data_IF_939904907269
#
_entry.id   IF_939904907269
#
_cell.length_a   1.000
_cell.length_b   1.000
_cell.length_c   1.000
_cell.angle_alpha   90.00
_cell.angle_beta   90.00
_cell.angle_gamma   90.00
#
_symmetry.space_group_name_H-M   'P 1'
#
loop_
_entity.id
_entity.type
_entity.pdbx_description
1 polymer ?
#
# COMPACT_ATOMS: atom_id res chain seq x y z
N UNK A 1 17.47 -23.21 -15.77
CA UNK A 1 18.08 -23.45 -16.72
C UNK A 1 18.09 -22.48 -17.81
N UNK A 2 17.00 -22.06 -18.20
CA UNK A 2 16.93 -21.20 -19.60
C UNK A 2 17.72 -19.89 -19.40
N UNK A 3 17.83 -19.19 -18.29
CA UNK A 3 18.99 -17.89 -17.94
C UNK A 3 20.35 -18.41 -17.85
N UNK A 4 20.85 -19.12 -17.82
CA UNK A 4 22.17 -19.78 -17.98
C UNK A 4 22.70 -20.05 -19.24
N UNK A 5 21.48 -20.76 -20.03
CA UNK A 5 21.50 -21.13 -21.60
C UNK A 5 21.50 -19.75 -22.46
N UNK A 6 20.82 -19.06 -21.77
CA UNK A 6 20.84 -17.22 -22.67
C UNK A 6 21.69 -17.06 -22.44
N UNK A 7 22.69 -16.52 -20.95
CA UNK A 7 23.88 -15.95 -21.11
C UNK A 7 25.29 -16.54 -21.99
N UNK A 8 25.16 -18.38 -22.37
CA UNK A 8 26.05 -18.96 -22.33
C UNK A 8 25.96 -18.59 -24.25
N UNK A 9 24.71 -18.42 -24.34
CA UNK A 9 24.35 -18.22 -25.96
C UNK A 9 24.61 -16.76 -26.51
N UNK A 10 25.73 -15.87 -25.44
CA UNK A 10 25.71 -14.56 -25.64
C UNK A 10 24.43 -13.57 -25.59
N UNK A 11 23.59 -14.03 -24.70
CA UNK A 11 22.35 -13.07 -24.41
C UNK A 11 22.67 -12.17 -23.18
N UNK A 12 22.83 -11.17 -23.06
CA UNK A 12 22.44 -10.29 -21.90
C UNK A 12 20.96 -9.97 -21.07
N UNK A 13 21.63 -10.74 -19.82
CA UNK A 13 19.81 -11.38 -19.25
C UNK A 13 20.37 -10.45 -17.87
N UNK A 14 19.42 -9.71 -17.82
CA UNK A 14 18.83 -8.82 -16.69
C UNK A 14 18.04 -9.38 -15.78
N UNK A 15 18.10 -9.58 -14.72
CA UNK A 15 16.81 -10.08 -13.48
C UNK A 15 16.46 -8.95 -12.38
N UNK A 16 15.03 -8.79 -11.73
CA UNK A 16 15.24 -7.84 -10.95
C UNK A 16 15.98 -8.87 -9.31
N UNK A 17 16.51 -8.02 -8.39
CA UNK A 17 16.81 -8.60 -7.38
C UNK A 17 15.85 -9.32 -6.24
N UNK A 18 14.63 -8.56 -6.58
CA UNK A 18 13.40 -9.17 -6.00
C UNK A 18 12.60 -8.10 -4.65
N UNK A 19 11.35 -8.10 -4.63
CA UNK A 19 10.93 -6.83 -3.26
C UNK A 19 10.69 -7.70 -1.96
N UNK A 20 12.00 -8.53 -1.15
CA UNK A 20 11.29 -9.07 -0.29
C UNK A 20 12.33 -8.56 0.61
N UNK A 21 13.24 -7.03 0.64
CA UNK A 21 13.90 -6.95 1.19
C UNK A 21 12.94 -6.17 2.76
N UNK A 22 13.95 -5.56 3.85
CA UNK A 22 15.07 -4.91 3.47
C UNK A 22 16.09 -5.82 4.50
N UNK A 23 15.67 -7.08 4.94
CA UNK A 23 16.44 -7.78 5.92
C UNK A 23 17.91 -8.08 4.76
N UNK A 24 19.04 -8.99 5.42
CA UNK A 24 19.86 -9.21 4.94
C UNK A 24 19.93 -10.38 4.13
N UNK A 25 20.53 -10.65 3.07
CA UNK A 25 20.21 -11.80 2.36
C UNK A 25 19.18 -12.39 1.82
N UNK A 26 17.75 -11.17 1.45
CA UNK A 26 16.90 -11.42 0.75
C UNK A 26 16.83 -11.05 -0.60
N UNK A 27 17.81 -11.26 -1.26
CA UNK A 27 17.89 -11.61 -3.16
C UNK A 27 17.06 -12.70 -3.34
N UNK A 28 16.55 -12.49 -4.12
CA UNK A 28 15.60 -13.83 -5.21
C UNK A 28 16.68 -14.02 -6.33
N UNK A 29 17.28 -13.13 -6.78
CA UNK A 29 18.50 -13.21 -8.34
C UNK A 29 19.94 -13.44 -7.62
N UNK A 30 20.45 -14.52 -7.33
CA UNK A 30 21.83 -14.77 -6.74
C UNK A 30 22.71 -15.35 -7.87
N UNK A 31 22.44 -15.17 -9.38
CA UNK A 31 23.16 -16.24 -10.37
C UNK A 31 24.03 -15.57 -10.50
N UNK A 32 25.60 -16.17 -10.90
CA UNK A 32 26.72 -15.53 -11.17
C UNK A 32 26.31 -14.56 -12.72
N UNK A 33 25.65 -15.72 -13.56
CA UNK A 33 25.24 -15.21 -14.85
C UNK A 33 24.70 -14.12 -15.33
N UNK A 34 24.00 -13.54 -14.28
CA UNK A 34 22.91 -12.59 -14.28
C UNK A 34 23.09 -11.30 -13.85
N UNK A 35 22.15 -10.07 -14.65
CA UNK A 35 23.12 -9.07 -14.06
C UNK A 35 22.35 -8.52 -13.20
N UNK A 36 22.07 -8.29 -11.87
CA UNK A 36 20.84 -8.56 -10.97
C UNK A 36 20.78 -6.80 -10.88
N UNK A 37 19.65 -6.77 -10.75
CA UNK A 37 18.93 -4.88 -10.81
C UNK A 37 18.79 -4.97 -9.25
N UNK A 38 18.96 -4.09 -8.08
CA UNK A 38 18.36 -3.41 -7.32
C UNK A 38 17.41 -2.37 -7.73
N UNK A 39 16.61 -1.82 -6.93
CA UNK A 39 15.11 -0.65 -6.59
C UNK A 39 16.19 0.60 -5.96
N UNK A 40 16.07 1.60 -6.33
CA UNK A 40 16.44 2.84 -6.07
C UNK A 40 15.58 4.12 -6.58
N UNK A 41 15.34 4.72 -4.48
CA UNK A 41 14.58 5.97 -4.97
C UNK A 41 15.45 7.46 -5.94
N UNK A 42 14.47 8.38 -6.99
CA UNK A 42 15.13 8.99 -7.51
C UNK A 42 14.23 10.40 -6.69
N UNK A 43 14.90 11.86 -7.03
CA UNK A 43 15.05 12.88 -6.32
C UNK A 43 13.27 13.47 -6.16
N UNK A 44 12.53 12.93 -7.29
CA UNK A 44 11.11 13.61 -7.46
C UNK A 44 10.11 12.67 -6.43
N UNK A 45 9.51 13.44 -5.82
CA UNK A 45 8.62 13.57 -5.04
C UNK A 45 6.80 14.03 -5.82
N UNK A 46 6.16 12.89 -5.28
CA UNK A 46 4.38 13.10 -5.55
C UNK A 46 4.04 13.81 -4.47
N UNK A 47 3.94 15.17 -4.59
CA UNK A 47 3.25 15.88 -3.49
C UNK A 47 1.90 15.76 -3.76
N UNK A 48 0.96 15.52 -2.75
CA UNK A 48 -0.35 15.93 -2.35
C UNK A 48 -0.78 15.99 -1.35
N UNK A 49 -1.97 16.67 -1.39
CA UNK A 49 -2.39 17.61 0.12
C UNK A 49 -4.08 17.59 0.61
N UNK A 50 -4.06 16.94 1.42
CA UNK A 50 -6.06 16.88 1.87
C UNK A 50 -5.93 17.91 2.50
N UNK A 51 -7.59 18.70 2.06
CA UNK A 51 -7.77 19.83 2.88
C UNK A 51 -8.94 19.94 3.96
N UNK A 52 -8.57 19.76 5.12
CA UNK A 52 -10.10 20.05 6.14
C UNK A 52 -10.71 21.05 6.96
N UNK A 53 -11.20 21.74 6.33
CA UNK A 53 -11.67 22.91 6.18
C UNK A 53 -10.87 23.86 5.99
N UNK A 54 -10.43 24.42 7.21
CA UNK A 54 -9.19 25.50 7.09
C UNK A 54 -8.11 25.26 6.83
N UNK A 55 -7.63 23.69 7.15
CA UNK A 55 -6.45 23.37 7.72
C UNK A 55 -5.78 22.65 6.58
N UNK A 56 -4.46 22.75 5.95
CA UNK A 56 -4.33 21.45 4.69
C UNK A 56 -3.02 20.98 5.19
N UNK A 57 -3.37 19.75 5.05
CA UNK A 57 -1.56 18.81 5.15
C UNK A 57 -1.47 18.09 4.01
N UNK A 58 -0.35 18.71 3.79
CA UNK A 58 0.50 18.08 2.38
C UNK A 58 1.56 16.50 2.94
N UNK A 59 0.74 15.66 1.97
CA UNK A 59 1.90 14.64 1.73
C UNK A 59 2.09 13.89 0.46
N UNK A 60 2.21 12.76 0.27
CA UNK A 60 2.36 11.69 -0.75
C UNK A 60 1.74 11.29 -1.25
N UNK A 61 1.57 11.26 -2.72
CA UNK A 61 0.06 10.39 -3.12
C UNK A 61 0.27 10.37 -4.69
N UNK A 62 0.13 9.39 -5.59
CA UNK A 62 -0.25 9.78 -7.31
C UNK A 62 -1.56 9.57 -7.16
N UNK A 63 -2.07 10.45 -6.91
CA UNK A 63 -3.70 11.00 -7.43
C UNK A 63 -3.77 11.73 -8.09
N UNK A 64 -5.17 11.46 -8.92
CA UNK A 64 -5.40 12.58 -9.48
C UNK A 64 -6.25 13.90 -8.75
N UNK A 65 -6.14 14.92 -8.94
CA UNK A 65 -6.97 16.14 -8.24
C UNK A 65 -8.66 15.65 -8.19
N UNK A 66 -9.35 15.68 -7.32
CA UNK A 66 -10.62 15.75 -7.06
C UNK A 66 -11.12 17.10 -6.97
N UNK A 67 -12.65 16.80 -7.45
CA UNK A 67 -13.25 18.35 -7.62
C UNK A 67 -13.22 18.88 -6.12
N UNK A 68 -13.98 20.10 -5.97
CA UNK A 68 -13.83 20.88 -4.81
C UNK A 68 -14.87 20.56 -3.98
N UNK A 69 -15.46 19.31 -3.98
CA UNK A 69 -16.20 18.85 -3.13
C UNK A 69 -15.82 18.23 -1.77
N UNK A 70 -16.75 18.57 -0.95
CA UNK A 70 -15.86 18.00 0.83
C UNK A 70 -16.89 17.06 0.56
N UNK A 71 -16.18 16.20 1.20
CA UNK A 71 -16.74 14.78 1.93
C UNK A 71 -16.23 14.89 3.67
N UNK A 72 -16.91 13.93 4.26
CA UNK A 72 -17.38 13.70 5.34
C UNK A 72 -15.86 12.67 5.40
N UNK A 73 -14.43 13.37 6.62
CA UNK A 73 -13.81 12.45 6.99
C UNK A 73 -14.71 11.40 8.33
N UNK A 74 -14.02 10.25 8.39
CA UNK A 74 -14.35 9.46 9.06
C UNK A 74 -13.21 8.28 9.42
N UNK A 75 -12.78 8.10 10.68
CA UNK A 75 -11.73 7.12 10.96
C UNK A 75 -11.95 6.06 11.08
N UNK A 76 -11.18 4.49 10.81
CA UNK A 76 -11.87 3.42 10.47
C UNK A 76 -12.76 2.80 11.83
N UNK A 77 -12.13 3.36 12.68
CA UNK A 77 -12.55 2.61 14.23
C UNK A 77 -14.07 2.97 14.61
N UNK A 78 -14.47 4.82 13.75
CA UNK A 78 -15.95 5.12 13.41
C UNK A 78 -17.07 4.74 12.38
N UNK A 79 -16.13 3.87 11.91
CA UNK A 79 -16.87 2.99 10.46
C UNK A 79 -17.39 1.58 10.96
N UNK A 80 -17.22 1.06 12.18
CA UNK A 80 -17.30 -0.46 12.17
C UNK A 80 -19.04 -0.60 12.56
N UNK A 81 -18.77 -2.02 11.82
CA UNK A 81 -20.39 -2.25 11.73
C UNK A 81 -20.84 -2.67 12.96
N UNK A 82 -21.98 -2.32 13.41
CA UNK A 82 -22.97 -2.45 15.13
C UNK A 82 -22.47 -3.53 16.01
N UNK A 83 -22.33 -4.79 15.21
CA UNK A 83 -22.09 -6.33 15.97
C UNK A 83 -20.95 -6.87 16.33
N UNK A 84 -19.88 -6.00 15.42
CA UNK A 84 -18.50 -6.71 15.57
C UNK A 84 -17.70 -6.19 16.95
N UNK A 85 -17.99 -6.87 17.88
CA UNK A 85 -17.48 -7.15 19.25
C UNK A 85 -16.07 -7.01 19.28
N UNK A 86 -15.57 -6.11 19.87
CA UNK A 86 -13.92 -5.88 19.43
C UNK A 86 -13.35 -6.98 20.09
N UNK A 87 -12.97 -7.92 19.73
CA UNK A 87 -11.49 -8.97 19.98
C UNK A 87 -10.75 -8.68 20.12
N UNK A 88 -10.32 -7.84 19.01
CA UNK A 88 -9.10 -7.41 18.25
C UNK A 88 -8.97 -5.70 17.40
N UNK A 89 -9.38 -4.79 18.49
CA UNK A 89 -9.42 -3.54 18.07
C UNK A 89 -8.42 -2.74 17.56
N UNK A 90 -7.20 -3.95 17.73
CA UNK A 90 -5.85 -3.19 17.32
C UNK A 90 -5.13 -3.10 15.87
N UNK A 91 -5.69 -3.33 15.32
CA UNK A 91 -5.90 -3.73 13.43
C UNK A 91 -6.92 -3.20 12.34
N UNK A 92 -7.87 -2.81 13.40
CA UNK A 92 -9.20 -2.12 12.81
C UNK A 92 -8.19 -0.44 12.07
N UNK A 93 -7.31 0.31 12.35
CA UNK A 93 -7.02 1.20 12.01
C UNK A 93 -6.53 1.42 10.80
N UNK A 94 -5.92 -0.16 10.04
CA UNK A 94 -5.28 -0.47 9.29
C UNK A 94 -5.77 -0.66 7.65
N UNK A 95 -7.26 -0.52 7.97
CA UNK A 95 -8.68 -0.90 6.87
C UNK A 95 -8.00 -2.17 6.16
N UNK A 96 -7.99 -3.18 6.79
CA UNK A 96 -7.39 -4.60 6.39
C UNK A 96 -8.51 -5.50 5.93
N UNK A 97 -9.59 -5.61 6.52
CA UNK A 97 -10.38 -5.86 6.48
C UNK A 97 -11.59 -4.87 6.15
N UNK A 98 -12.19 -5.77 4.99
CA UNK A 98 -13.59 -4.72 4.70
C UNK A 98 -14.89 -5.46 5.43
N UNK A 99 -15.31 -6.29 5.57
CA UNK A 99 -16.34 -7.10 6.42
C UNK A 99 -17.03 -6.64 7.77
N UNK A 100 -15.88 -5.70 8.56
CA UNK A 100 -15.98 -5.41 9.52
C UNK A 100 -16.50 -3.77 9.42
N UNK A 101 -16.06 -3.16 8.50
CA UNK A 101 -16.33 -1.82 7.99
C UNK A 101 -18.18 -1.63 7.19
N UNK A 102 -19.09 -0.68 8.05
CA UNK A 102 -20.26 -0.31 7.50
C UNK A 102 -20.23 0.45 6.16
N UNK A 103 -20.64 -0.41 4.66
CA UNK A 103 -20.69 0.47 3.22
C UNK A 103 -21.55 1.70 3.97
N UNK A 104 -22.65 1.66 4.22
CA UNK A 104 -23.05 3.26 4.97
C UNK A 104 -22.01 3.86 5.47
N UNK A 105 -21.13 3.69 5.94
CA UNK A 105 -20.33 4.56 6.58
C UNK A 105 -18.93 5.22 5.77
N UNK A 106 -18.58 4.17 4.79
CA UNK A 106 -17.68 4.25 3.94
C UNK A 106 -17.48 4.95 2.52
N UNK A 107 -19.32 4.63 2.03
CA UNK A 107 -19.46 5.20 0.79
C UNK A 107 -19.71 6.70 0.89
N UNK A 108 -19.05 7.23 -0.06
CA UNK A 108 -19.38 8.51 -0.54
C UNK A 108 -18.66 9.72 0.83
N UNK A 109 -17.47 8.66 1.82
CA UNK A 109 -16.98 9.49 2.88
C UNK A 109 -14.70 8.42 2.54
N UNK A 110 -14.44 9.69 3.18
CA UNK A 110 -13.31 9.82 3.55
C UNK A 110 -12.62 8.99 4.36
N UNK A 111 -12.26 7.76 4.31
CA UNK A 111 -11.92 6.82 5.44
C UNK A 111 -10.04 6.70 5.55
N UNK A 112 -10.56 7.08 6.89
CA UNK A 112 -8.86 6.93 7.46
C UNK A 112 -8.02 5.61 7.95
N UNK A 113 -7.27 5.54 7.36
CA UNK A 113 -6.08 4.23 7.69
C UNK A 113 -5.18 5.01 8.58
N UNK A 114 -4.51 4.02 9.70
CA UNK A 114 -3.13 4.60 10.43
C UNK A 114 -2.23 3.67 8.96
N UNK A 115 -1.37 3.66 9.37
CA UNK A 115 0.05 3.13 8.52
C UNK A 115 1.01 2.70 10.41
N UNK A 116 1.07 1.32 10.33
CA UNK A 116 1.93 0.72 11.38
C UNK A 116 2.61 -0.51 10.75
N UNK A 117 2.98 -0.71 12.07
CA UNK A 117 4.62 -1.71 11.38
C UNK A 117 4.04 -3.01 10.87
N UNK A 118 2.68 -3.41 11.07
CA UNK A 118 2.55 -4.63 9.92
C UNK A 118 2.45 -4.20 8.39
N UNK A 119 2.83 -3.49 7.89
CA UNK A 119 2.83 -2.79 6.73
C UNK A 119 4.56 -3.24 6.82
N UNK A 120 5.20 -2.97 7.71
CA UNK A 120 6.85 -2.96 7.95
C UNK A 120 7.10 -4.78 7.19
N UNK A 121 6.12 -5.45 8.46
CA UNK A 121 5.75 -6.78 8.32
C UNK A 121 5.37 -7.72 7.37
N UNK A 122 5.03 -6.68 6.09
CA UNK A 122 4.59 -7.32 4.92
C UNK A 122 3.09 -7.87 5.08
N UNK A 123 2.81 -7.78 6.49
CA UNK A 123 1.25 -8.65 6.82
C UNK A 123 0.08 -8.07 6.39
N UNK A 124 0.39 -6.30 6.17
CA UNK A 124 -0.78 -5.42 5.79
C UNK A 124 -0.37 -4.62 4.79
N UNK A 125 -0.88 -4.34 3.76
CA UNK A 125 -0.49 -3.68 2.37
C UNK A 125 -1.89 -2.72 2.30
N UNK A 126 -1.03 -1.67 1.55
CA UNK A 126 -1.80 -0.42 0.64
C UNK A 126 -2.94 -1.44 0.01
N UNK A 127 -2.90 -2.54 -1.02
CA UNK A 127 -3.55 -3.25 -2.11
C UNK A 127 -4.74 -3.71 -0.97
N UNK A 128 -4.64 -4.57 -0.37
CA UNK A 128 -5.98 -5.05 0.19
C UNK A 128 -6.47 -3.97 0.95
N UNK A 129 -6.15 -2.60 1.71
CA UNK A 129 -6.29 -1.66 1.90
C UNK A 129 -7.57 -0.82 0.98
N UNK A 130 -7.12 -1.15 -0.36
CA UNK A 130 -7.70 -0.34 -1.85
C UNK A 130 -8.67 -1.45 -2.07
N UNK A 131 -9.09 -2.76 -1.64
CA UNK A 131 -10.16 -3.46 -1.90
C UNK A 131 -10.98 -3.66 -0.91
N UNK A 132 -10.75 -2.59 0.30
CA UNK A 132 -11.58 -2.63 1.66
C UNK A 132 -12.75 -1.96 1.27
N UNK A 133 -12.88 -0.80 0.74
CA UNK A 133 -14.46 -0.09 -0.01
C UNK A 133 -15.14 -0.76 -0.49
N UNK A 134 -16.26 -1.52 -0.20
CA UNK A 134 -17.58 -2.20 -0.77
C UNK A 134 -17.35 -1.39 -2.44
N UNK A 135 -16.82 -1.85 -3.45
CA UNK A 135 -17.09 -1.48 -4.70
C UNK A 135 -18.74 -1.24 -5.17
N UNK A 136 -19.15 0.08 -5.03
CA UNK A 136 -20.66 0.12 -5.49
C UNK A 136 -21.32 -0.98 -6.64
#
# INVERSE_FOLDING_TARGET
MALFTAAKAGVFVVQAAGNTGPAPRSISSFSLQIFTVGAAAHDRVYNNSVRLGSVTISGVGQATGTNEAMYTFISADHALCSDTALTDGMYVGECQDASILSADFVAGNLLVCSCMVSFVLGVSTIKRGLETPPKP
#
